data_IF_623247043180
#
_entry.id   IF_623247043180
#
_cell.length_a   1.000
_cell.length_b   1.000
_cell.length_c   1.000
_cell.angle_alpha   90.00
_cell.angle_beta   90.00
_cell.angle_gamma   90.00
#
_symmetry.space_group_name_H-M   'P 1'
#
loop_
_entity.id
_entity.type
_entity.pdbx_description
1 polymer ?
#
# COMPACT_ATOMS: atom_id res chain seq x y z
N UNK A 1 -6.01 -1.46 -8.26
CA UNK A 1 -4.06 -1.46 -7.69
C UNK A 1 -4.59 -0.66 -6.31
N UNK A 2 -4.99 0.61 -6.46
CA UNK A 2 -5.16 1.87 -5.28
C UNK A 2 -5.86 1.20 -4.16
N UNK A 3 -6.96 0.75 -4.42
CA UNK A 3 -7.98 0.07 -3.45
C UNK A 3 -6.78 -0.71 -2.42
N UNK A 4 -6.48 -1.82 -3.26
CA UNK A 4 -5.85 -3.01 -2.03
C UNK A 4 -4.40 -2.25 -1.85
N UNK A 5 -3.64 -1.34 -2.25
CA UNK A 5 -2.43 -0.89 -1.63
C UNK A 5 -2.90 0.19 -0.80
N UNK A 6 -3.43 0.64 -0.61
CA UNK A 6 -4.29 1.75 0.28
C UNK A 6 -4.45 0.80 2.22
N UNK A 7 -5.51 -0.45 1.22
CA UNK A 7 -5.86 -1.30 2.83
C UNK A 7 -4.46 -2.17 3.15
N UNK A 8 -3.94 -2.43 2.48
CA UNK A 8 -2.25 -3.18 2.64
C UNK A 8 -1.35 -2.56 3.63
N UNK A 9 -0.88 -1.13 3.06
CA UNK A 9 -0.35 -0.38 3.36
C UNK A 9 -0.82 0.03 4.57
N UNK A 10 -1.90 0.95 4.83
CA UNK A 10 -2.83 1.57 6.09
C UNK A 10 -2.98 0.76 7.07
N UNK A 11 -3.08 -0.55 6.58
CA UNK A 11 -4.17 -1.77 7.59
C UNK A 11 -3.00 -2.06 8.53
N UNK A 12 -1.82 -2.15 7.36
CA UNK A 12 -0.91 -2.44 8.38
C UNK A 12 0.12 -2.08 9.22
N UNK A 13 0.17 -0.69 9.32
CA UNK A 13 0.66 0.13 10.06
C UNK A 13 -0.06 0.61 11.25
N UNK A 14 -1.25 0.44 10.72
CA UNK A 14 -2.53 1.07 12.02
C UNK A 14 -2.43 -0.20 12.84
N UNK A 15 -2.30 -1.69 12.53
CA UNK A 15 -1.97 -2.69 13.34
C UNK A 15 -0.39 -2.85 14.06
N UNK A 16 0.36 -2.41 13.19
CA UNK A 16 1.37 -2.29 14.15
C UNK A 16 1.72 -1.09 14.86
N UNK A 17 1.18 0.08 14.95
CA UNK A 17 1.23 0.96 16.13
C UNK A 17 0.06 0.73 16.78
N UNK A 18 -0.70 0.18 17.27
CA UNK A 18 -1.70 -0.70 18.16
C UNK A 18 -1.53 -2.21 19.06
N UNK A 19 -0.15 -2.31 18.39
CA UNK A 19 0.17 -3.74 18.68
C UNK A 19 0.44 -3.55 20.44
N UNK A 20 1.38 -2.46 21.17
CA UNK A 20 1.51 -2.44 22.70
C UNK A 20 -0.26 -3.02 23.29
N UNK A 21 -1.08 -2.28 22.26
CA UNK A 21 -3.01 -2.10 22.73
C UNK A 21 -3.37 -3.56 22.62
N UNK A 22 -2.75 -4.37 21.94
CA UNK A 22 -3.54 -5.78 21.33
C UNK A 22 -3.00 -7.03 21.77
N UNK A 23 -3.67 -7.77 21.90
CA UNK A 23 -3.31 -8.78 22.19
C UNK A 23 -2.36 -9.98 20.92
N UNK A 24 -2.58 -10.01 19.74
CA UNK A 24 -1.93 -10.21 18.92
C UNK A 24 -0.44 -9.28 18.36
N UNK A 25 0.54 -10.40 17.76
CA UNK A 25 1.86 -9.09 17.46
C UNK A 25 1.50 -9.11 15.97
N UNK A 26 1.13 -7.71 15.88
CA UNK A 26 1.17 -7.37 14.49
C UNK A 26 2.53 -7.46 13.28
N UNK A 27 3.98 -7.60 13.84
CA UNK A 27 5.18 -7.85 13.21
C UNK A 27 4.89 -8.91 12.04
N UNK A 28 4.00 -9.96 12.71
CA UNK A 28 3.80 -10.97 11.70
C UNK A 28 3.39 -10.51 10.58
N UNK A 29 2.94 -9.72 10.11
CA UNK A 29 2.14 -9.28 9.06
C UNK A 29 2.83 -7.71 8.64
N UNK A 30 4.22 -7.67 9.02
CA UNK A 30 4.70 -6.01 8.76
C UNK A 30 4.99 -6.49 7.21
N UNK A 31 5.07 -7.60 6.57
CA UNK A 31 5.50 -7.51 4.85
C UNK A 31 4.80 -6.94 3.81
N UNK A 32 3.36 -6.87 4.81
CA UNK A 32 1.96 -6.23 3.85
C UNK A 32 2.30 -5.08 3.91
N UNK A 33 3.04 -3.72 4.84
CA UNK A 33 3.47 -2.85 4.65
C UNK A 33 4.09 -2.55 2.88
N UNK A 34 5.48 -3.08 2.64
CA UNK A 34 6.19 -2.97 1.74
C UNK A 34 5.70 -3.32 -0.02
N UNK A 35 4.25 -4.89 0.90
CA UNK A 35 3.22 -4.95 -0.29
C UNK A 35 2.71 -4.06 -0.67
N UNK A 36 2.06 -3.53 0.05
CA UNK A 36 1.46 -2.08 -0.41
C UNK A 36 1.84 -0.85 -0.76
N UNK A 37 2.75 -0.69 -0.20
CA UNK A 37 3.51 0.50 -0.88
C UNK A 37 4.54 0.14 -2.19
N UNK A 38 4.56 -0.86 -2.77
CA UNK A 38 4.73 -1.62 -3.83
C UNK A 38 3.73 -1.59 -5.33
N UNK A 39 2.38 -2.05 -4.67
CA UNK A 39 1.18 -1.80 -5.32
C UNK A 39 0.48 -0.05 -5.84
N UNK A 40 1.19 0.44 -4.39
CA UNK A 40 0.66 1.94 -4.76
C UNK A 40 1.92 2.56 -5.71
N UNK A 41 2.98 2.25 -5.71
CA UNK A 41 4.72 2.94 -6.31
C UNK A 41 3.92 2.17 -7.58
N UNK A 42 3.46 1.57 -8.24
CA UNK A 42 3.19 0.84 -9.57
C UNK A 42 1.64 1.24 -9.98
N UNK A 43 0.55 1.90 -8.69
CA UNK A 43 -0.66 2.11 -9.43
C UNK A 43 -0.11 3.91 -9.83
N UNK A 44 0.87 4.49 -9.30
CA UNK A 44 0.96 5.78 -9.85
C UNK A 44 2.05 6.05 -10.82
N UNK A 45 3.07 4.76 -11.13
CA UNK A 45 3.72 4.84 -12.47
C UNK A 45 2.71 4.56 -13.51
N UNK A 46 1.97 3.54 -13.43
CA UNK A 46 1.18 2.97 -14.25
C UNK A 46 0.09 4.48 -14.59
N UNK A 47 -0.74 4.94 -13.71
CA UNK A 47 -1.42 6.29 -13.82
C UNK A 47 -0.39 7.56 -14.54
N UNK A 48 1.00 7.79 -14.53
CA UNK A 48 1.62 8.54 -15.31
C UNK A 48 1.73 8.48 -16.64
N UNK A 49 2.14 6.86 -16.86
CA UNK A 49 2.28 6.57 -18.34
C UNK A 49 1.07 6.86 -18.82
N UNK A 50 -0.47 6.62 -18.46
CA UNK A 50 -1.67 6.25 -19.02
C UNK A 50 -1.81 8.23 -19.32
N UNK A 51 -1.46 9.35 -18.36
CA UNK A 51 -1.40 10.52 -18.32
C UNK A 51 -1.01 10.67 -19.42
N UNK A 52 0.32 10.38 -19.66
CA UNK A 52 1.28 10.67 -20.99
C UNK A 52 1.23 10.39 -22.20
N UNK A 53 0.51 9.19 -22.32
CA UNK A 53 -0.30 8.33 -23.42
C UNK A 53 -1.03 9.19 -23.85
N UNK A 54 -2.04 9.48 -23.11
CA UNK A 54 -2.99 10.09 -23.26
C UNK A 54 -2.94 11.61 -23.75
N UNK A 55 -2.01 11.99 -23.75
CA UNK A 55 -1.66 13.42 -24.39
C UNK A 55 -0.77 13.34 -25.82
N UNK A 56 -0.23 12.25 -26.19
CA UNK A 56 0.15 12.36 -27.16
C UNK A 56 -0.61 12.48 -28.46
N UNK A 57 -2.22 11.43 -28.21
CA UNK A 57 -3.15 11.20 -28.73
C UNK A 57 -3.91 12.68 -29.16
#
# INVERSE_FOLDING_TARGET
MVLLGVIFFSGSIYGLATNSLSGFDFKSIALMTPVGGLLLIMSWVIMLIGIIKNKMD
#
